data_IF_187353314242
#
_entry.id   IF_187353314242
#
_cell.length_a   1.000
_cell.length_b   1.000
_cell.length_c   1.000
_cell.angle_alpha   90.00
_cell.angle_beta   90.00
_cell.angle_gamma   90.00
#
_symmetry.space_group_name_H-M   'P 1'
#
loop_
_entity.id
_entity.type
_entity.pdbx_description
1 polymer ?
#
# COMPACT_ATOMS: atom_id res chain seq x y z
N UNK A 1 7.97 19.98 -7.11
CA UNK A 1 8.57 20.73 -8.27
C UNK A 1 9.27 19.76 -9.67
N UNK A 2 10.42 19.31 -9.10
CA UNK A 2 11.19 18.72 -10.18
C UNK A 2 10.46 17.97 -11.02
N UNK A 3 9.39 16.79 -10.79
CA UNK A 3 8.77 15.81 -11.25
C UNK A 3 8.19 16.54 -12.80
N UNK A 4 7.35 17.80 -12.39
CA UNK A 4 6.64 18.38 -13.41
C UNK A 4 7.71 18.71 -14.52
N UNK A 5 8.65 19.13 -14.11
CA UNK A 5 9.94 19.57 -15.29
C UNK A 5 10.15 17.88 -16.29
N UNK A 6 10.73 17.16 -15.32
CA UNK A 6 10.61 15.84 -15.66
C UNK A 6 9.75 14.93 -16.65
N UNK A 7 8.76 15.35 -16.38
CA UNK A 7 7.96 14.42 -16.99
C UNK A 7 7.44 15.50 -18.57
N UNK A 8 7.40 16.65 -18.13
CA UNK A 8 7.25 17.83 -19.75
C UNK A 8 8.28 17.61 -20.45
N UNK A 9 9.73 17.12 -19.91
CA UNK A 9 10.69 16.52 -21.06
C UNK A 9 10.43 15.58 -21.79
N UNK A 10 9.82 14.47 -20.57
CA UNK A 10 10.13 13.11 -20.92
C UNK A 10 8.89 13.36 -22.26
N UNK A 11 7.76 13.80 -22.09
CA UNK A 11 6.70 13.87 -23.17
C UNK A 11 7.00 14.11 -24.68
N UNK A 12 8.12 15.27 -23.92
CA UNK A 12 8.47 16.04 -25.54
C UNK A 12 10.17 14.96 -26.34
N UNK A 13 10.28 13.78 -25.90
CA UNK A 13 10.94 12.59 -26.34
C UNK A 13 12.88 13.19 -25.92
N UNK A 14 12.84 14.08 -25.01
CA UNK A 14 14.12 14.84 -24.51
C UNK A 14 14.93 14.02 -23.44
N UNK A 15 14.40 12.67 -22.87
CA UNK A 15 14.65 12.25 -21.64
C UNK A 15 13.96 10.89 -21.55
N UNK A 16 14.87 9.61 -21.25
CA UNK A 16 14.28 8.73 -20.51
C UNK A 16 13.77 8.95 -18.88
N UNK A 17 13.13 8.64 -17.83
CA UNK A 17 12.73 8.55 -17.06
C UNK A 17 13.22 7.05 -16.06
N UNK A 18 14.01 7.25 -15.58
CA UNK A 18 14.25 5.96 -14.49
C UNK A 18 14.92 6.90 -13.03
N UNK A 19 15.10 5.83 -11.77
CA UNK A 19 15.54 6.34 -10.91
C UNK A 19 16.59 6.65 -10.51
N UNK A 20 17.64 6.30 -11.70
CA UNK A 20 18.79 7.04 -11.82
C UNK A 20 19.12 8.55 -12.13
N UNK A 21 18.03 8.73 -13.60
CA UNK A 21 17.88 9.44 -14.17
C UNK A 21 17.37 10.61 -13.10
N UNK A 22 16.30 10.85 -12.17
CA UNK A 22 16.17 11.60 -11.55
C UNK A 22 16.33 12.15 -10.75
N UNK A 23 17.53 10.77 -10.01
CA UNK A 23 19.04 11.15 -9.02
C UNK A 23 19.83 12.19 -9.07
N UNK A 24 20.04 11.88 -10.79
CA UNK A 24 20.68 12.74 -11.14
C UNK A 24 20.56 14.49 -11.15
N UNK A 25 18.93 14.61 -11.37
CA UNK A 25 18.54 15.88 -11.03
C UNK A 25 18.50 16.20 -9.66
N UNK A 26 19.09 16.09 -8.60
CA UNK A 26 18.97 16.34 -7.53
C UNK A 26 19.61 17.38 -7.26
N UNK A 27 20.50 17.50 -8.24
CA UNK A 27 21.97 18.03 -7.66
C UNK A 27 21.40 19.43 -8.17
N UNK A 28 21.73 20.77 -7.11
CA UNK A 28 21.47 22.01 -7.35
C UNK A 28 21.69 22.75 -8.44
N UNK A 29 23.10 22.49 -8.88
CA UNK A 29 23.62 22.51 -10.27
C UNK A 29 22.74 23.08 -11.37
N UNK A 30 21.97 21.42 -11.31
CA UNK A 30 21.09 21.40 -12.44
C UNK A 30 19.78 22.10 -12.68
N UNK A 31 19.33 22.08 -11.14
CA UNK A 31 18.48 22.94 -10.72
C UNK A 31 18.68 24.23 -10.81
N UNK A 32 19.98 24.67 -10.57
CA UNK A 32 19.73 26.28 -10.82
C UNK A 32 19.85 26.75 -12.50
N UNK A 33 20.38 26.04 -13.52
CA UNK A 33 21.03 25.94 -14.45
C UNK A 33 18.90 26.02 -15.25
N UNK A 34 17.95 25.34 -14.71
CA UNK A 34 16.76 25.28 -14.90
C UNK A 34 15.89 26.55 -14.77
N UNK A 35 16.40 27.07 -13.77
CA UNK A 35 15.75 28.21 -13.24
C UNK A 35 16.40 29.46 -13.89
N UNK A 36 17.63 29.66 -13.86
CA UNK A 36 18.43 30.92 -14.01
C UNK A 36 18.68 30.88 -15.32
N UNK A 37 19.25 29.84 -16.47
CA UNK A 37 19.88 29.46 -17.25
C UNK A 37 18.34 29.08 -18.50
N UNK A 38 17.20 29.07 -17.80
CA UNK A 38 16.12 28.16 -18.64
C UNK A 38 16.88 26.93 -19.74
N UNK A 39 17.84 26.43 -18.88
CA UNK A 39 18.27 25.17 -19.68
C UNK A 39 18.00 24.21 -19.13
N UNK A 40 17.64 22.90 -19.77
CA UNK A 40 17.54 21.35 -19.20
C UNK A 40 19.10 20.92 -19.58
N UNK A 41 19.61 20.85 -18.59
CA UNK A 41 21.40 20.18 -18.95
C UNK A 41 20.63 18.35 -18.85
N UNK A 42 21.34 18.14 -19.98
CA UNK A 42 21.06 16.09 -20.26
C UNK A 42 22.48 15.90 -20.20
N UNK A 43 22.61 14.67 -19.50
CA UNK A 43 23.52 13.87 -19.87
C UNK A 43 24.43 13.43 -20.96
N UNK A 44 25.48 13.64 -20.78
CA UNK A 44 26.36 13.26 -22.72
C UNK A 44 25.60 13.75 -23.88
N UNK A 45 24.88 14.92 -23.61
CA UNK A 45 23.87 15.57 -24.95
C UNK A 45 23.36 17.08 -24.66
N UNK A 46 23.31 17.42 -25.94
CA UNK A 46 23.08 18.99 -25.56
C UNK A 46 21.98 19.11 -24.87
N UNK A 47 22.47 20.44 -24.41
CA UNK A 47 21.80 21.21 -23.70
C UNK A 47 20.68 21.64 -24.01
N UNK A 48 18.65 21.92 -23.40
CA UNK A 48 17.92 22.15 -24.23
C UNK A 48 17.68 23.11 -23.83
N UNK A 49 16.79 24.40 -24.54
CA UNK A 49 15.95 25.29 -24.05
C UNK A 49 15.14 25.52 -23.40
N UNK A 50 14.33 25.58 -22.16
CA UNK A 50 13.28 25.90 -21.48
C UNK A 50 12.68 26.76 -21.68
N UNK A 51 12.75 27.81 -22.75
CA UNK A 51 11.92 29.09 -22.76
C UNK A 51 10.34 29.57 -23.30
N UNK A 52 10.52 27.88 -24.22
CA UNK A 52 9.62 28.00 -24.22
C UNK A 52 8.42 27.10 -23.55
N UNK A 53 8.66 26.29 -22.85
CA UNK A 53 8.05 25.94 -21.36
C UNK A 53 7.22 26.93 -20.94
N UNK A 54 6.09 26.36 -20.95
CA UNK A 54 5.18 27.03 -19.86
C UNK A 54 5.29 27.24 -18.52
N UNK A 55 5.12 29.02 -17.72
CA UNK A 55 5.76 28.86 -17.10
C UNK A 55 5.45 28.49 -15.62
N UNK A 56 4.19 27.59 -15.67
CA UNK A 56 3.24 27.00 -15.14
C UNK A 56 3.73 25.61 -14.36
N UNK A 57 4.92 25.30 -15.57
CA UNK A 57 5.94 23.88 -14.96
C UNK A 57 7.09 24.51 -14.10
N UNK A 58 7.91 25.67 -14.42
CA UNK A 58 8.76 26.08 -13.72
C UNK A 58 8.57 26.79 -12.80
N UNK A 59 7.27 27.62 -12.68
CA UNK A 59 7.04 28.59 -11.12
C UNK A 59 7.34 27.59 -9.71
N UNK A 60 6.84 26.12 -9.61
CA UNK A 60 7.03 25.58 -8.15
C UNK A 60 8.66 25.28 -7.84
N UNK A 61 9.36 25.07 -9.38
CA UNK A 61 10.99 24.87 -9.31
C UNK A 61 11.84 25.96 -8.79
N UNK A 62 10.91 27.66 -9.26
CA UNK A 62 11.85 28.45 -9.41
C UNK A 62 11.82 28.82 -7.46
N UNK A 63 10.21 28.63 -7.02
CA UNK A 63 9.77 29.28 -5.83
C UNK A 63 10.53 28.05 -4.99
N UNK A 64 10.87 26.87 -5.32
CA UNK A 64 11.36 25.90 -4.48
C UNK A 64 12.74 26.94 -3.88
N UNK A 65 13.80 26.63 -5.29
CA UNK A 65 15.01 27.35 -5.57
C UNK A 65 15.35 28.93 -4.73
N UNK A 66 14.15 29.82 -4.87
CA UNK A 66 14.12 30.84 -4.64
C UNK A 66 13.90 30.82 -3.19
N UNK A 67 13.19 30.23 -2.68
CA UNK A 67 13.20 30.38 -1.13
C UNK A 67 13.76 29.75 0.07
N UNK A 68 15.25 28.95 -1.14
CA UNK A 68 16.18 28.51 -0.21
C UNK A 68 17.01 29.29 0.69
N UNK A 69 16.87 29.34 2.08
CA UNK A 69 17.60 30.49 2.52
C UNK A 69 19.44 30.84 2.52
N UNK A 70 19.20 31.71 2.26
CA UNK A 70 20.84 32.64 1.56
C UNK A 70 20.76 32.48 0.17
N UNK A 71 19.90 31.74 -0.45
CA UNK A 71 19.86 31.88 -1.78
C UNK A 71 20.63 33.03 -2.53
N UNK A 72 20.94 33.40 -3.92
CA UNK A 72 21.63 34.63 -4.33
C UNK A 72 21.75 34.00 -6.22
N UNK A 73 20.97 34.69 -6.43
CA UNK A 73 21.07 34.06 -7.91
C UNK A 73 22.08 34.43 -9.16
N UNK A 74 22.60 35.52 -8.32
CA UNK A 74 23.73 36.28 -8.82
C UNK A 74 24.83 35.40 -8.57
N UNK A 75 24.95 34.65 -8.00
CA UNK A 75 26.20 33.73 -7.25
C UNK A 75 25.60 32.32 -7.71
N UNK A 76 25.00 31.71 -8.39
CA UNK A 76 25.24 30.92 -9.63
C UNK A 76 26.27 29.80 -9.39
N UNK A 77 26.11 28.56 -8.89
CA UNK A 77 27.54 27.72 -8.68
C UNK A 77 28.47 27.80 -7.52
N UNK A 78 28.07 29.17 -7.20
CA UNK A 78 29.16 29.76 -5.75
C UNK A 78 28.31 30.22 -4.52
N UNK A 79 27.06 29.35 -4.68
CA UNK A 79 26.36 29.36 -3.60
C UNK A 79 27.08 29.44 -1.96
N UNK A 80 26.72 30.09 -1.20
CA UNK A 80 27.14 29.49 0.52
C UNK A 80 26.65 28.94 0.96
N UNK A 81 27.41 28.00 1.81
CA UNK A 81 27.46 26.78 2.80
C UNK A 81 26.09 26.36 2.93
N UNK A 82 25.29 27.34 3.36
CA UNK A 82 24.44 27.46 4.43
C UNK A 82 23.50 26.86 3.18
N UNK A 83 23.20 27.53 1.93
CA UNK A 83 22.35 26.83 0.63
C UNK A 83 22.46 25.14 0.72
N UNK A 84 23.76 25.12 0.37
CA UNK A 84 23.82 23.30 -0.27
C UNK A 84 23.74 22.64 1.26
N UNK A 85 23.81 23.01 2.21
CA UNK A 85 23.37 22.05 3.11
C UNK A 85 21.96 21.64 3.54
N UNK A 86 21.48 23.08 3.64
CA UNK A 86 19.92 23.43 3.58
C UNK A 86 19.52 22.09 2.33
N UNK A 87 20.10 22.50 1.32
CA UNK A 87 19.41 21.46 0.24
C UNK A 87 19.89 20.36 -0.05
N UNK A 88 21.16 19.95 0.84
CA UNK A 88 21.59 18.94 1.09
C UNK A 88 20.86 17.93 2.15
N UNK A 89 20.19 18.55 3.04
CA UNK A 89 19.49 17.99 4.42
C UNK A 89 17.79 17.43 3.46
N UNK A 90 17.37 18.06 2.98
CA UNK A 90 16.21 17.80 1.79
C UNK A 90 16.46 16.85 0.41
N UNK A 91 17.66 17.05 0.13
CA UNK A 91 18.09 15.88 -0.50
C UNK A 91 18.41 14.19 -0.15
N UNK A 92 19.07 14.27 1.09
CA UNK A 92 19.61 13.18 1.78
C UNK A 92 18.79 11.70 1.78
N UNK A 93 17.66 12.40 2.50
CA UNK A 93 16.54 11.62 2.80
C UNK A 93 16.26 10.79 0.89
N UNK A 94 15.45 11.12 0.16
CA UNK A 94 15.26 11.09 -1.50
C UNK A 94 16.48 10.71 -1.84
N UNK A 95 17.80 10.52 -1.73
CA UNK A 95 19.04 9.91 -2.57
C UNK A 95 19.45 9.03 -2.14
N UNK A 96 18.80 8.63 -0.76
CA UNK A 96 18.92 7.35 -0.28
C UNK A 96 18.14 6.36 -0.55
N UNK A 97 16.97 6.61 -1.22
CA UNK A 97 15.81 5.95 -1.92
C UNK A 97 16.20 5.58 -3.35
N UNK A 98 16.14 6.96 -3.60
CA UNK A 98 16.70 6.28 -5.17
C UNK A 98 17.65 5.70 -5.50
N UNK A 99 18.57 5.54 -4.52
CA UNK A 99 20.09 5.09 -4.71
C UNK A 99 19.93 3.80 -4.78
N UNK A 100 18.91 3.31 -3.48
CA UNK A 100 19.12 2.18 -3.27
C UNK A 100 17.86 1.57 -4.71
N UNK A 101 17.12 1.88 -5.10
CA UNK A 101 16.40 1.84 -6.69
C UNK A 101 17.05 1.47 -7.68
N UNK A 102 17.80 2.61 -7.73
CA UNK A 102 18.80 2.19 -9.08
C UNK A 102 19.75 1.67 -8.85
N UNK A 103 20.52 1.49 -7.80
CA UNK A 103 22.10 0.70 -7.80
C UNK A 103 21.26 -0.48 -7.67
N UNK A 104 20.88 -1.26 -6.13
CA UNK A 104 20.47 -2.60 -6.16
C UNK A 104 20.09 -2.94 -6.66
N UNK A 105 18.46 -2.64 -7.12
CA UNK A 105 17.33 -2.91 -8.01
C UNK A 105 17.33 -1.97 -9.32
N UNK A 106 18.42 -1.92 -9.90
CA UNK A 106 19.00 -1.41 -11.18
C UNK A 106 17.90 -2.26 -12.39
N UNK A 107 18.16 -3.40 -12.01
CA UNK A 107 17.85 -4.84 -13.07
C UNK A 107 16.42 -5.52 -13.20
N UNK A 108 15.78 -4.06 -12.33
CA UNK A 108 14.11 -4.16 -12.59
C UNK A 108 13.54 -2.99 -13.12
N UNK A 109 14.16 -1.87 -11.94
CA UNK A 109 14.04 -0.38 -12.16
C UNK A 109 14.14 0.13 -13.53
N UNK A 110 15.41 -0.10 -13.68
CA UNK A 110 16.26 1.02 -15.12
C UNK A 110 15.79 0.25 -15.86
N UNK A 111 14.32 0.66 -16.63
CA UNK A 111 14.09 0.26 -17.65
C UNK A 111 13.16 1.14 -18.16
N UNK A 112 13.79 1.91 -19.40
CA UNK A 112 12.76 2.61 -20.51
C UNK A 112 11.34 2.41 -20.75
N UNK A 113 11.43 0.90 -21.43
CA UNK A 113 10.09 -0.16 -21.69
C UNK A 113 9.64 -0.76 -20.62
N UNK A 114 9.15 -0.96 -19.78
CA UNK A 114 8.65 -1.91 -18.52
C UNK A 114 7.79 -3.16 -19.10
N UNK A 115 7.95 -3.96 -18.74
CA UNK A 115 7.15 -5.11 -18.88
C UNK A 115 6.26 -5.45 -18.43
N UNK A 116 5.83 -4.90 -17.07
CA UNK A 116 4.98 -4.86 -16.08
C UNK A 116 4.37 -2.99 -15.63
N UNK A 117 3.44 -2.59 -16.30
CA UNK A 117 2.86 -1.29 -15.54
C UNK A 117 1.73 -1.60 -15.11
N UNK A 118 1.25 -1.46 -13.79
CA UNK A 118 0.29 -1.47 -12.64
C UNK A 118 -1.07 -1.01 -13.19
N UNK A 119 -0.87 0.00 -13.92
CA UNK A 119 -2.15 0.11 -14.96
C UNK A 119 -2.81 -0.60 -16.04
N UNK A 120 -1.72 -1.32 -16.84
CA UNK A 120 -2.18 -2.18 -17.04
C UNK A 120 -2.79 -3.51 -16.30
N UNK A 121 -2.24 -3.71 -15.32
CA UNK A 121 -2.37 -5.09 -14.72
C UNK A 121 -3.68 -4.61 -13.89
N UNK A 122 -4.35 -3.77 -13.43
CA UNK A 122 -5.46 -3.12 -12.81
C UNK A 122 -6.43 -3.16 -13.83
N UNK A 123 -6.27 -2.39 -15.19
CA UNK A 123 -7.58 -2.48 -15.91
C UNK A 123 -7.63 -3.25 -16.52
N UNK A 124 -7.20 -4.28 -17.23
CA UNK A 124 -6.85 -5.39 -18.21
C UNK A 124 -6.95 -6.60 -17.11
N UNK A 125 -7.02 -6.84 -15.58
CA UNK A 125 -7.23 -7.62 -14.74
C UNK A 125 -5.86 -8.78 -15.06
N UNK A 126 -4.77 -8.18 -15.11
CA UNK A 126 -3.19 -9.33 -15.51
C UNK A 126 -3.33 -9.50 -13.77
N UNK A 127 -2.86 -10.60 -13.96
CA UNK A 127 -2.02 -11.24 -12.06
C UNK A 127 -0.66 -11.08 -12.54
N UNK A 128 -0.30 -9.80 -11.18
CA UNK A 128 0.81 -9.90 -10.64
C UNK A 128 1.74 -10.19 -9.37
N UNK A 129 2.42 -10.70 -9.53
CA UNK A 129 3.26 -11.66 -7.94
C UNK A 129 4.27 -10.29 -7.68
N UNK A 130 4.35 -10.17 -6.57
CA UNK A 130 5.59 -9.46 -5.90
C UNK A 130 5.69 -10.15 -4.88
N UNK A 131 7.41 -10.36 -4.94
CA UNK A 131 7.83 -11.17 -4.00
C UNK A 131 9.00 -10.15 -3.48
N UNK A 132 8.97 -9.74 -1.97
CA UNK A 132 9.81 -8.83 -1.21
C UNK A 132 10.62 -9.97 -0.68
N UNK A 133 11.86 -9.78 -0.41
CA UNK A 133 13.31 -10.20 -0.12
C UNK A 133 13.51 -9.92 1.69
N UNK A 134 12.87 -10.54 2.36
CA UNK A 134 12.49 -10.04 3.79
C UNK A 134 13.88 -10.66 4.67
N UNK A 135 14.50 -11.71 4.04
CA UNK A 135 15.29 -11.78 4.87
C UNK A 135 16.95 -11.52 4.41
N UNK A 136 16.71 -11.10 3.25
CA UNK A 136 18.22 -10.79 2.57
C UNK A 136 18.39 -9.13 3.10
N UNK A 137 17.53 -8.22 3.57
CA UNK A 137 17.19 -7.14 3.57
C UNK A 137 16.96 -6.59 4.80
N UNK A 138 17.54 -5.11 5.16
CA UNK A 138 17.95 -4.79 5.91
C UNK A 138 15.70 -4.20 6.45
N UNK A 139 15.37 -4.44 7.30
CA UNK A 139 13.65 -4.10 7.64
C UNK A 139 13.18 -2.53 7.02
N UNK A 140 14.26 -1.70 6.42
CA UNK A 140 13.95 -0.45 6.75
C UNK A 140 14.14 -0.21 4.84
N UNK A 141 14.89 -1.09 4.15
CA UNK A 141 15.41 -1.60 2.99
C UNK A 141 14.03 -2.18 2.49
N UNK A 142 13.49 -2.92 2.86
CA UNK A 142 12.32 -3.55 2.71
C UNK A 142 10.95 -2.92 2.82
N UNK A 143 10.52 -1.94 3.69
CA UNK A 143 9.80 -1.12 3.87
C UNK A 143 9.48 0.08 2.69
N UNK A 144 10.72 0.22 2.32
CA UNK A 144 11.00 1.29 1.40
C UNK A 144 10.40 0.59 -0.20
N UNK A 145 10.88 -0.96 -0.15
CA UNK A 145 10.14 -0.99 -1.68
C UNK A 145 8.94 -1.36 -1.54
N UNK A 146 7.97 -1.64 -0.20
CA UNK A 146 6.99 -1.91 -0.53
C UNK A 146 5.92 -0.73 -0.09
N UNK A 147 6.84 0.41 -0.01
CA UNK A 147 6.34 2.02 -0.18
C UNK A 147 6.07 2.43 -1.85
N UNK A 148 7.23 1.96 -2.20
CA UNK A 148 7.22 2.09 -3.86
C UNK A 148 6.19 1.37 -4.65
N UNK A 149 5.74 0.16 -4.36
CA UNK A 149 4.78 -0.73 -4.50
C UNK A 149 3.40 0.16 -4.24
N UNK A 150 3.30 0.15 -3.06
CA UNK A 150 1.71 0.59 -1.92
C UNK A 150 1.51 1.91 -2.90
N UNK A 151 2.59 2.80 -2.91
CA UNK A 151 2.66 4.42 -3.50
C UNK A 151 1.90 4.61 -5.17
N UNK A 152 2.35 3.45 -5.83
CA UNK A 152 2.34 3.01 -7.46
C UNK A 152 1.09 2.51 -7.34
N UNK A 153 0.82 1.17 -6.58
CA UNK A 153 -0.98 0.86 -6.48
C UNK A 153 -2.19 1.88 -6.26
N UNK A 154 -1.65 3.00 -5.18
CA UNK A 154 -2.80 3.76 -4.59
C UNK A 154 -2.73 4.97 -5.82
N UNK A 155 -1.71 5.38 -6.28
CA UNK A 155 -1.62 6.10 -7.41
C UNK A 155 -2.66 5.67 -8.59
N UNK A 156 -2.29 4.61 -9.00
CA UNK A 156 -3.17 3.45 -9.95
C UNK A 156 -4.63 3.74 -9.78
N UNK A 157 -4.87 3.40 -8.47
CA UNK A 157 -6.34 3.25 -7.86
C UNK A 157 -6.48 5.10 -8.41
N UNK A 158 -6.38 6.18 -7.92
CA UNK A 158 -6.79 7.27 -8.07
C UNK A 158 -7.33 7.58 -10.04
N UNK A 159 -5.82 6.88 -10.27
CA UNK A 159 -6.12 7.42 -11.79
C UNK A 159 -7.19 6.44 -12.73
N UNK A 160 -7.30 5.55 -11.97
CA UNK A 160 -8.32 4.04 -12.56
C UNK A 160 -9.46 4.81 -12.49
N UNK A 161 -9.71 5.84 -11.87
CA UNK A 161 -11.04 6.53 -12.08
C UNK A 161 -11.99 7.05 -13.31
N UNK A 162 -10.62 7.81 -13.90
CA UNK A 162 -10.82 9.03 -15.15
C UNK A 162 -9.38 9.38 -15.28
N UNK A 163 -8.76 9.48 -15.73
CA UNK A 163 -7.13 10.84 -15.84
C UNK A 163 -7.71 11.43 -17.19
N UNK A 164 -8.13 10.84 -18.33
CA UNK A 164 -8.69 10.53 -19.40
C UNK A 164 -10.16 11.28 -19.63
N UNK A 165 -10.19 12.39 -20.09
CA UNK A 165 -11.38 13.12 -20.38
C UNK A 165 -11.96 12.94 -21.34
N UNK A 166 -11.36 13.11 -22.10
CA UNK A 166 -11.81 12.99 -23.81
C UNK A 166 -11.13 11.10 -24.37
N UNK A 167 -11.65 10.81 -25.32
CA UNK A 167 -11.64 9.32 -25.86
C UNK A 167 -12.90 8.60 -26.15
N UNK A 168 -12.25 7.31 -27.06
CA UNK A 168 -13.15 6.15 -27.33
C UNK A 168 -13.92 6.12 -26.29
N UNK A 169 -14.99 6.13 -25.91
CA UNK A 169 -15.87 5.66 -25.08
C UNK A 169 -15.75 4.34 -24.38
N UNK A 170 -15.18 3.11 -25.00
CA UNK A 170 -15.08 1.97 -25.07
C UNK A 170 -13.87 1.68 -24.09
N UNK A 171 -12.73 2.89 -24.22
CA UNK A 171 -11.19 3.00 -23.67
C UNK A 171 -11.60 4.14 -22.64
N UNK A 172 -12.44 4.77 -22.13
CA UNK A 172 -12.53 5.75 -20.98
C UNK A 172 -13.64 5.35 -20.09
N UNK A 173 -14.95 4.94 -20.84
CA UNK A 173 -15.57 4.37 -19.90
C UNK A 173 -15.80 2.86 -19.78
N UNK A 174 -16.16 2.35 -20.55
CA UNK A 174 -16.19 0.88 -20.45
C UNK A 174 -15.05 -0.15 -19.79
N UNK A 175 -13.53 0.20 -19.99
CA UNK A 175 -12.78 0.13 -19.30
C UNK A 175 -12.64 0.17 -17.97
N UNK A 176 -13.26 1.25 -16.80
CA UNK A 176 -13.84 1.43 -15.91
C UNK A 176 -13.39 0.09 -14.80
N UNK A 177 -12.61 -0.11 -13.80
CA UNK A 177 -13.13 -1.48 -13.01
C UNK A 177 -14.09 -1.45 -12.46
N UNK A 178 -14.75 -0.52 -11.51
CA UNK A 178 -16.08 0.04 -11.33
C UNK A 178 -17.20 -0.88 -12.62
N UNK A 179 -16.98 -0.89 -13.62
CA UNK A 179 -17.82 -1.60 -14.37
C UNK A 179 -18.02 -2.57 -14.84
N UNK A 180 -17.11 -3.55 -13.75
CA UNK A 180 -16.46 -4.98 -13.88
C UNK A 180 -17.62 -6.00 -12.83
N UNK A 181 -17.96 -7.14 -13.34
CA UNK A 181 -18.91 -7.46 -11.88
C UNK A 181 -18.38 -8.09 -11.05
N UNK A 182 -16.73 -8.19 -10.50
CA UNK A 182 -16.19 -8.52 -9.80
C UNK A 182 -15.33 -7.81 -9.68
N UNK A 183 -14.92 -7.38 -8.34
CA UNK A 183 -13.56 -6.66 -7.94
C UNK A 183 -12.44 -7.06 -7.86
N UNK A 184 -11.18 -6.15 -8.40
CA UNK A 184 -9.83 -6.60 -8.39
C UNK A 184 -9.10 -7.00 -7.22
N UNK A 185 -8.90 -7.68 -6.58
CA UNK A 185 -8.83 -8.59 -5.97
C UNK A 185 -6.72 -7.97 -5.24
N UNK A 186 -6.64 -7.56 -4.44
CA UNK A 186 -5.25 -7.04 -4.12
C UNK A 186 -5.13 -7.72 -2.74
N UNK A 187 -3.61 -8.62 -2.76
CA UNK A 187 -3.13 -9.75 -1.42
C UNK A 187 -2.26 -8.53 -0.87
N UNK A 188 -2.14 -8.26 0.35
CA UNK A 188 -1.16 -7.07 1.10
C UNK A 188 -0.83 -8.34 2.23
N UNK A 189 0.19 -9.52 1.61
CA UNK A 189 0.58 -10.22 2.90
C UNK A 189 2.04 -9.63 4.03
N UNK A 190 1.94 -9.62 5.03
CA UNK A 190 3.04 -8.81 5.82
C UNK A 190 2.81 -7.18 5.70
N UNK A 191 1.58 -6.78 5.64
CA UNK A 191 1.54 -5.75 5.53
C UNK A 191 2.18 -4.36 6.57
N UNK A 192 2.01 -5.34 7.82
CA UNK A 192 2.54 -4.23 8.94
C UNK A 192 4.23 -3.89 8.70
N UNK A 193 4.96 -4.27 7.86
CA UNK A 193 6.25 -4.25 8.04
C UNK A 193 6.62 -3.44 7.07
N UNK A 194 5.46 -2.98 5.85
CA UNK A 194 5.69 -1.66 4.37
C UNK A 194 4.62 -0.99 5.25
N UNK A 195 3.93 -0.87 6.08
CA UNK A 195 2.39 -0.05 5.84
C UNK A 195 2.86 1.76 5.37
N UNK A 196 2.14 2.65 4.65
CA UNK A 196 2.16 3.61 4.44
C UNK A 196 1.03 4.68 5.05
N UNK A 197 1.41 5.47 5.73
CA UNK A 197 0.62 6.93 6.07
C UNK A 197 -0.52 7.04 5.37
N UNK A 198 -1.74 7.04 5.08
CA UNK A 198 -2.82 7.41 4.23
C UNK A 198 -3.27 6.43 3.73
N UNK A 199 -2.66 5.25 3.21
CA UNK A 199 -3.18 3.83 2.62
C UNK A 199 -4.61 3.54 3.61
N UNK A 200 -4.86 3.57 4.51
CA UNK A 200 -6.02 3.33 5.21
C UNK A 200 -7.28 4.19 4.90
N UNK A 201 -7.23 4.81 3.61
CA UNK A 201 -8.43 5.73 2.93
C UNK A 201 -8.61 4.46 1.43
N UNK A 202 -7.81 3.94 1.14
CA UNK A 202 -8.17 2.82 0.23
C UNK A 202 -8.68 1.83 0.11
N UNK A 203 -9.03 1.23 1.40
CA UNK A 203 -9.91 0.10 2.26
C UNK A 203 -11.36 0.83 2.16
N UNK A 204 -11.63 2.25 2.12
CA UNK A 204 -12.56 3.23 2.29
C UNK A 204 -13.30 3.42 1.21
N UNK A 205 -12.47 3.73 -0.07
CA UNK A 205 -12.84 3.86 -1.13
C UNK A 205 -12.78 2.75 -2.03
N UNK A 206 -12.04 1.85 -2.10
CA UNK A 206 -11.79 0.42 -2.93
C UNK A 206 -13.17 -0.24 -3.42
N UNK A 207 -14.31 -0.29 -2.61
CA UNK A 207 -15.61 -0.55 -2.85
C UNK A 207 -16.13 0.29 -3.69
N UNK A 208 -16.31 1.31 -4.04
CA UNK A 208 -16.69 2.15 -5.14
C UNK A 208 -15.79 2.44 -6.10
N UNK A 209 -14.71 2.00 -6.36
CA UNK A 209 -13.46 1.69 -7.25
C UNK A 209 -13.64 0.36 -8.27
N UNK A 210 -14.45 -0.71 -7.05
CA UNK A 210 -14.64 -2.14 -7.97
C UNK A 210 -12.95 -2.81 -7.07
N UNK A 211 -12.74 -2.31 -6.87
CA UNK A 211 -11.58 -2.96 -5.66
C UNK A 211 -11.84 -3.84 -4.58
N UNK A 212 -10.84 -4.60 -4.18
CA UNK A 212 -10.91 -5.64 -2.82
C UNK A 212 -10.00 -5.96 -2.69
N UNK A 213 -9.25 -5.09 -1.35
CA UNK A 213 -7.87 -5.31 -0.91
C UNK A 213 -8.18 -5.86 0.91
N UNK A 214 -6.92 -7.20 0.67
CA UNK A 214 -7.14 -7.99 1.59
C UNK A 214 -5.75 -7.86 2.65
N UNK A 215 -6.00 -7.61 3.65
CA UNK A 215 -5.14 -6.79 4.48
C UNK A 215 -4.29 -8.56 5.26
N UNK A 216 -3.13 -8.88 5.31
CA UNK A 216 -2.69 -10.16 6.42
C UNK A 216 -1.47 -9.63 6.64
N UNK A 217 -1.30 -9.99 7.80
CA UNK A 217 0.17 -10.25 8.90
C UNK A 217 -0.53 -10.94 10.17
N UNK A 218 0.82 -11.13 11.05
CA UNK A 218 0.83 -12.23 11.75
C UNK A 218 0.00 -11.72 13.39
N UNK A 219 0.29 -10.61 13.61
CA UNK A 219 -0.34 -9.79 14.90
C UNK A 219 -0.60 -8.27 14.98
N UNK A 220 -1.81 -8.05 15.31
CA UNK A 220 -2.24 -6.47 15.39
C UNK A 220 -1.03 -5.57 15.83
N UNK A 221 -0.17 -5.94 16.88
CA UNK A 221 1.20 -5.16 17.48
C UNK A 221 1.98 -4.64 16.04
N UNK A 222 2.34 -5.77 15.50
CA UNK A 222 2.70 -5.65 14.12
C UNK A 222 2.24 -4.47 12.95
N UNK A 223 1.04 -4.19 12.61
CA UNK A 223 0.38 -3.19 12.39
C UNK A 223 0.68 -2.26 12.77
N UNK A 224 0.24 -2.08 14.10
CA UNK A 224 0.73 -1.37 14.96
C UNK A 224 1.93 -0.30 14.84
N UNK A 225 3.00 -1.06 14.09
CA UNK A 225 3.97 -0.69 14.60
C UNK A 225 4.57 0.62 13.64
N UNK A 226 4.25 0.63 12.56
CA UNK A 226 4.62 1.66 11.32
C UNK A 226 3.45 2.75 12.03
N UNK A 227 2.14 2.64 12.11
CA UNK A 227 1.08 3.63 12.80
C UNK A 227 0.06 3.16 13.56
N UNK A 228 -0.15 3.11 14.79
CA UNK A 228 -1.35 3.20 15.49
C UNK A 228 -2.56 3.48 14.80
N UNK A 229 -2.44 4.51 14.19
CA UNK A 229 -3.78 5.65 13.84
C UNK A 229 -4.22 4.91 12.27
N UNK A 230 -3.35 4.38 11.39
CA UNK A 230 -3.52 3.41 10.30
C UNK A 230 -3.76 2.29 10.48
N UNK A 231 -3.15 0.96 11.50
CA UNK A 231 -4.07 0.32 12.36
C UNK A 231 -5.41 0.36 12.35
N UNK A 232 -5.68 1.09 13.33
CA UNK A 232 -7.08 1.10 13.64
C UNK A 232 -8.34 1.58 12.82
N UNK A 233 -8.05 2.03 11.83
CA UNK A 233 -7.84 2.86 10.34
C UNK A 233 -8.95 1.70 9.53
N UNK A 234 -7.48 1.09 9.32
CA UNK A 234 -8.10 0.01 8.34
C UNK A 234 -8.95 -1.46 9.49
N UNK A 235 -8.82 -1.58 10.16
CA UNK A 235 -9.05 -2.13 11.22
C UNK A 235 -11.01 -1.72 10.81
N UNK A 236 -11.13 -0.51 11.03
CA UNK A 236 -12.41 -0.25 10.92
C UNK A 236 -12.95 0.07 9.50
N UNK A 237 -12.08 0.24 8.55
CA UNK A 237 -12.72 0.60 7.42
C UNK A 237 -12.79 -1.08 6.67
N UNK A 238 -12.37 -2.32 7.12
CA UNK A 238 -12.25 -3.47 6.59
C UNK A 238 -13.56 -4.13 7.07
N UNK A 239 -14.63 -4.48 6.43
CA UNK A 239 -16.16 -4.77 6.78
C UNK A 239 -15.78 -6.46 7.25
N UNK A 240 -14.89 -7.43 6.68
CA UNK A 240 -14.81 -8.53 6.97
C UNK A 240 -13.35 -9.14 7.62
N UNK A 241 -12.99 -9.41 8.87
CA UNK A 241 -12.03 -9.54 9.67
C UNK A 241 -12.25 -11.30 9.83
N UNK A 242 -10.82 -12.23 9.40
CA UNK A 242 -10.43 -12.96 9.68
C UNK A 242 -9.54 -13.67 10.34
N UNK A 243 -10.28 -14.37 11.91
CA UNK A 243 -9.14 -14.71 12.71
C UNK A 243 -8.67 -15.75 12.67
N UNK A 244 -7.41 -16.41 12.39
CA UNK A 244 -6.29 -17.56 12.45
C UNK A 244 -5.90 -17.71 13.44
N UNK A 245 -5.38 -18.87 14.05
CA UNK A 245 -4.78 -19.50 14.71
C UNK A 245 -4.32 -18.64 15.97
N UNK A 246 -4.27 -17.76 17.05
CA UNK A 246 -3.94 -17.48 18.15
C UNK A 246 -3.73 -17.96 19.31
N UNK A 247 -2.38 -17.24 19.35
CA UNK A 247 -1.67 -18.03 20.84
C UNK A 247 -1.27 -17.09 21.58
N UNK A 248 -1.18 -15.62 21.48
CA UNK A 248 -1.22 -14.39 22.38
C UNK A 248 -2.13 -13.98 22.78
N UNK A 249 -2.78 -13.90 23.96
CA UNK A 249 -3.76 -13.29 25.01
C UNK A 249 -3.74 -11.61 24.51
N UNK A 250 -2.65 -10.79 24.18
CA UNK A 250 -2.81 -9.28 24.26
C UNK A 250 -3.37 -8.77 22.97
N UNK A 251 -3.05 -7.77 22.88
CA UNK A 251 -3.58 -6.99 21.86
C UNK A 251 -4.73 -7.53 20.58
N UNK A 252 -4.03 -8.71 20.07
CA UNK A 252 -4.78 -9.16 18.91
C UNK A 252 -5.81 -9.83 19.50
N UNK A 253 -6.06 -10.34 19.91
CA UNK A 253 -7.41 -11.00 21.45
C UNK A 253 -8.26 -10.15 21.62
N UNK A 254 -7.80 -9.29 22.68
CA UNK A 254 -8.30 -7.72 22.61
C UNK A 254 -9.71 -7.59 21.30
N UNK A 255 -8.36 -6.77 20.83
CA UNK A 255 -9.22 -6.45 18.99
C UNK A 255 -10.71 -7.95 18.49
N UNK A 256 -9.79 -8.44 18.57
CA UNK A 256 -11.40 -9.93 18.22
C UNK A 256 -12.56 -10.23 19.38
N UNK A 257 -12.13 -9.86 20.52
CA UNK A 257 -13.01 -10.14 21.53
C UNK A 257 -13.91 -9.19 21.63
N UNK A 258 -13.27 -7.87 21.52
CA UNK A 258 -14.60 -6.47 21.33
C UNK A 258 -14.98 -6.13 20.01
N UNK A 259 -14.39 -7.06 18.92
CA UNK A 259 -14.95 -7.37 17.52
C UNK A 259 -16.45 -8.40 17.88
N UNK A 260 -16.10 -8.93 18.23
CA UNK A 260 -16.63 -10.33 18.84
C UNK A 260 -18.21 -9.55 19.27
N UNK A 261 -18.43 -8.77 20.58
CA UNK A 261 -19.10 -8.80 21.62
C UNK A 261 -19.25 -9.79 22.48
N UNK A 262 -20.45 -9.30 23.10
CA UNK A 262 -21.26 -10.21 24.10
C UNK A 262 -22.27 -10.75 23.58
N UNK A 263 -22.89 -12.23 24.17
CA UNK A 263 -24.20 -12.59 24.18
C UNK A 263 -24.92 -12.66 25.64
N UNK A 264 -25.98 -12.30 25.89
CA UNK A 264 -27.10 -12.44 26.95
C UNK A 264 -27.34 -13.98 27.09
N UNK A 265 -27.00 -14.98 27.66
CA UNK A 265 -27.42 -16.22 27.81
C UNK A 265 -27.95 -16.19 29.29
N UNK A 266 -28.76 -16.88 29.09
CA UNK A 266 -29.76 -17.42 30.31
C UNK A 266 -29.17 -18.62 30.96
N UNK A 267 -28.87 -18.69 32.60
CA UNK A 267 -28.49 -19.19 33.15
C UNK A 267 -29.66 -19.66 34.03
N UNK A 268 -29.72 -20.94 34.41
CA UNK A 268 -30.53 -21.52 35.51
C UNK A 268 -29.86 -21.32 36.68
N UNK A 269 -29.87 -20.82 37.73
CA UNK A 269 -29.00 -20.94 39.04
C UNK A 269 -28.36 -22.23 39.60
N UNK A 270 -29.46 -22.84 39.31
CA UNK A 270 -29.20 -24.45 40.44
C UNK A 270 -30.64 -25.09 40.25
N UNK A 271 -30.54 -26.54 40.27
CA UNK A 271 -31.58 -27.00 40.31
C UNK A 271 -31.38 -27.23 41.92
N UNK A 272 -32.83 -27.17 43.14
CA UNK A 272 -33.06 -27.39 44.33
C UNK A 272 -33.62 -29.23 44.55
N UNK A 273 -33.01 -29.71 44.70
CA UNK A 273 -33.74 -30.92 44.62
C UNK A 273 -34.43 -30.93 46.30
N UNK A 274 -36.04 -30.76 46.70
CA UNK A 274 -36.33 -31.04 47.91
C UNK A 274 -36.11 -32.71 48.37
N UNK A 275 -35.52 -32.59 49.42
CA UNK A 275 -35.06 -33.59 50.09
C UNK A 275 -36.49 -34.32 51.11
N UNK A 276 -37.10 -33.53 50.94
CA UNK A 276 -38.59 -33.85 51.61
C UNK A 276 -39.70 -35.51 51.18
N UNK A 277 -39.30 -36.26 49.93
CA UNK A 277 -40.19 -36.93 49.40
C UNK A 277 -39.27 -37.87 48.98
N UNK A 278 -40.24 -39.27 49.20
CA UNK A 278 -39.30 -40.45 48.81
C UNK A 278 -39.18 -41.16 47.33
N UNK A 279 -39.70 -39.81 46.20
CA UNK A 279 -39.27 -39.82 44.98
C UNK A 279 -38.39 -38.32 44.59
N UNK A 280 -37.21 -38.42 44.51
CA UNK A 280 -36.59 -37.24 43.91
C UNK A 280 -37.10 -36.33 42.73
N UNK A 281 -38.06 -35.43 43.27
CA UNK A 281 -38.51 -34.31 42.13
C UNK A 281 -37.44 -33.59 42.06
N UNK A 282 -36.71 -33.16 41.20
CA UNK A 282 -36.01 -32.24 40.49
C UNK A 282 -37.05 -31.04 40.37
N UNK A 283 -37.22 -30.17 41.14
CA UNK A 283 -37.71 -28.78 40.59
C UNK A 283 -36.91 -27.62 40.86
N UNK A 284 -36.73 -27.18 39.18
CA UNK A 284 -36.16 -25.93 38.88
C UNK A 284 -36.00 -24.65 39.90
N UNK A 285 -35.37 -24.28 40.51
CA UNK A 285 -35.60 -22.94 40.76
C UNK A 285 -36.23 -21.60 40.21
N UNK A 286 -36.89 -21.10 39.79
CA UNK A 286 -37.42 -20.17 39.09
C UNK A 286 -37.05 -18.70 38.37
N UNK A 287 -35.65 -18.84 39.50
CA UNK A 287 -34.75 -17.33 39.68
C UNK A 287 -33.69 -18.10 37.58
N UNK A 288 -34.45 -17.45 36.89
CA UNK A 288 -33.35 -17.04 35.46
C UNK A 288 -32.49 -15.95 35.91
N UNK A 289 -31.28 -16.15 35.37
CA UNK A 289 -30.02 -15.33 35.84
C UNK A 289 -29.72 -14.72 34.43
N UNK A 290 -29.90 -13.48 34.06
CA UNK A 290 -29.40 -13.27 32.84
C UNK A 290 -27.82 -12.91 32.83
N UNK A 291 -26.75 -13.37 32.34
CA UNK A 291 -25.47 -12.82 32.21
C UNK A 291 -25.32 -13.00 30.92
N UNK A 292 -24.04 -11.57 30.69
CA UNK A 292 -23.07 -11.62 29.81
C UNK A 292 -21.84 -12.43 29.24
N UNK A 293 -21.75 -13.17 28.52
CA UNK A 293 -20.93 -14.27 27.96
C UNK A 293 -20.06 -13.54 26.86
N UNK A 294 -18.97 -13.82 26.86
CA UNK A 294 -18.16 -13.61 25.27
C UNK A 294 -18.78 -14.50 24.38
N UNK A 295 -18.92 -14.17 22.96
CA UNK A 295 -18.99 -14.98 22.35
C UNK A 295 -17.93 -15.75 21.31
N UNK A 296 -17.11 -15.59 21.94
CA UNK A 296 -15.54 -16.04 21.28
C UNK A 296 -14.57 -16.45 22.84
N UNK A 297 -14.01 -17.57 22.30
CA UNK A 297 -13.16 -18.00 23.80
C UNK A 297 -11.92 -18.22 23.04
N UNK A 298 -10.89 -17.44 23.93
CA UNK A 298 -9.12 -17.34 23.33
C UNK A 298 -8.79 -19.01 22.80
N UNK A 299 -9.32 -20.21 23.67
CA UNK A 299 -8.68 -21.60 23.82
C UNK A 299 -9.58 -22.10 22.88
N UNK A 300 -10.51 -21.62 22.06
CA UNK A 300 -11.31 -21.98 20.82
C UNK A 300 -9.95 -21.55 19.46
N UNK A 301 -9.74 -20.26 19.77
CA UNK A 301 -8.33 -19.97 18.64
C UNK A 301 -7.24 -20.83 18.57
N UNK A 302 -7.00 -21.08 20.14
CA UNK A 302 -5.63 -21.77 20.20
C UNK A 302 -5.72 -23.16 19.86
N UNK A 303 -7.10 -23.85 19.65
CA UNK A 303 -7.35 -25.28 19.26
C UNK A 303 -7.18 -25.17 17.61
N UNK A 304 -7.59 -24.05 16.90
CA UNK A 304 -7.81 -23.93 15.10
C UNK A 304 -6.34 -24.85 15.50
N UNK A 305 -7.17 -25.48 13.94
CA UNK A 305 -5.80 -26.12 13.50
C UNK A 305 -5.84 -25.15 11.42
N UNK A 306 -4.70 -26.08 11.09
CA UNK A 306 -4.01 -25.13 9.55
C UNK A 306 -5.47 -24.82 8.87
N UNK A 307 -5.65 -23.74 8.25
CA UNK A 307 -7.08 -23.80 7.20
C UNK A 307 -8.27 -23.13 8.38
N UNK A 308 -8.49 -24.08 9.41
CA UNK A 308 -9.33 -23.22 10.54
C UNK A 308 -9.25 -21.64 10.21
N UNK A 309 -10.71 -21.16 10.50
CA UNK A 309 -10.64 -19.75 10.86
C UNK A 309 -11.95 -19.58 11.79
N UNK A 310 -12.33 -18.22 12.02
CA UNK A 310 -13.64 -17.49 12.69
C UNK A 310 -13.64 -16.11 11.83
N UNK A 311 -14.27 -16.45 11.09
CA UNK A 311 -14.78 -15.07 9.44
C UNK A 311 -15.98 -14.52 10.61
N UNK A 312 -15.73 -13.03 10.95
CA UNK A 312 -16.21 -12.06 11.60
C UNK A 312 -16.80 -11.39 10.26
N UNK A 313 -17.78 -11.43 9.86
CA UNK A 313 -18.73 -10.25 8.70
C UNK A 313 -20.12 -9.95 9.66
N UNK A 314 -20.83 -8.86 9.48
CA UNK A 314 -21.65 -7.74 10.23
C UNK A 314 -21.47 -8.47 11.72
N UNK A 315 -22.67 -8.62 12.05
CA UNK A 315 -22.84 -8.96 13.18
C UNK A 315 -22.57 -10.85 13.72
N UNK A 316 -22.29 -11.57 12.58
CA UNK A 316 -22.24 -12.82 12.29
C UNK A 316 -20.56 -13.34 12.60
N UNK A 317 -20.88 -14.54 13.32
CA UNK A 317 -19.09 -14.79 13.80
C UNK A 317 -19.10 -16.65 13.18
N UNK A 318 -18.75 -16.52 12.31
CA UNK A 318 -18.70 -18.26 11.41
C UNK A 318 -17.64 -18.95 11.91
N UNK A 319 -17.34 -19.93 12.60
CA UNK A 319 -16.31 -21.04 12.14
C UNK A 319 -16.37 -21.58 11.30
N UNK A 320 -15.48 -21.26 10.14
CA UNK A 320 -15.09 -21.93 9.00
C UNK A 320 -13.95 -22.48 8.71
N UNK A 321 -14.08 -23.59 7.42
CA UNK A 321 -12.32 -23.75 6.87
C UNK A 321 -12.52 -23.34 5.89
N UNK A 322 -11.11 -22.94 5.74
CA UNK A 322 -10.69 -22.23 4.20
C UNK A 322 -10.51 -23.07 3.22
N UNK A 323 -10.46 -21.97 1.80
CA UNK A 323 -10.47 -22.93 1.13
C UNK A 323 -9.05 -23.09 1.05
N UNK A 324 -8.83 -24.87 0.41
CA UNK A 324 -7.22 -25.26 0.41
C UNK A 324 -7.20 -26.18 -1.10
N UNK A 325 -5.87 -24.76 -1.72
CA UNK A 325 -6.07 -25.32 -3.18
C UNK A 325 -4.29 -25.51 -3.20
N UNK A 326 -4.27 -27.40 -3.43
CA UNK A 326 -2.77 -27.65 -3.97
C UNK A 326 -2.25 -28.00 -5.30
N UNK A 327 -1.82 -26.64 -6.00
CA UNK A 327 -1.73 -27.21 -7.44
C UNK A 327 -0.58 -27.93 -7.33
N UNK A 328 -0.46 -28.48 -8.58
CA UNK A 328 0.56 -29.56 -8.85
C UNK A 328 1.71 -28.80 -9.24
N UNK A 329 3.17 -29.13 -8.58
CA UNK A 329 3.91 -28.46 -9.28
C UNK A 329 4.34 -28.55 -10.79
N UNK A 330 5.14 -27.07 -11.15
CA UNK A 330 5.31 -27.37 -12.67
C UNK A 330 6.87 -28.13 -12.61
N UNK A 331 7.15 -28.71 -13.85
CA UNK A 331 8.25 -29.04 -14.07
C UNK A 331 9.56 -28.31 -14.53
N UNK A 332 9.13 -27.13 -15.11
CA UNK A 332 9.93 -25.90 -15.27
C UNK A 332 8.90 -24.41 -14.38
N UNK A 333 10.27 -23.68 -13.97
CA UNK A 333 9.23 -22.52 -13.68
C UNK A 333 9.64 -21.23 -15.43
N UNK A 334 8.95 -20.99 -15.97
CA UNK A 334 9.49 -19.97 -17.05
C UNK A 334 8.42 -18.80 -16.79
N UNK A 335 9.24 -17.18 -16.77
CA UNK A 335 8.66 -16.08 -16.77
C UNK A 335 9.11 -15.97 -18.16
N UNK A 336 7.45 -14.77 -18.17
CA UNK A 336 6.93 -14.26 -19.78
C UNK A 336 8.63 -12.98 -20.10
N UNK A 337 8.84 -13.56 -21.36
CA UNK A 337 9.59 -12.85 -21.98
C UNK A 337 8.99 -11.60 -22.75
N UNK A 338 9.36 -10.01 -22.73
CA UNK A 338 8.75 -9.28 -23.70
C UNK A 338 9.48 -8.60 -24.50
N UNK A 339 9.25 -8.22 -25.12
CA UNK A 339 9.87 -7.32 -26.84
C UNK A 339 9.93 -6.12 -26.34
N UNK A 340 11.06 -5.00 -25.80
CA UNK A 340 10.98 -3.91 -26.27
C UNK A 340 11.03 -3.35 -27.73
N UNK A 341 9.87 -2.70 -28.24
CA UNK A 341 9.49 -2.13 -29.20
C UNK A 341 8.97 -0.48 -28.55
N UNK A 342 10.03 -0.04 -29.64
CA UNK A 342 9.33 1.89 -29.14
C UNK A 342 8.89 2.34 -30.28
N UNK A 343 8.07 3.18 -29.83
CA UNK A 343 7.52 3.96 -30.89
C UNK A 343 8.03 4.23 -32.22
N UNK A 344 7.30 3.85 -33.56
CA UNK A 344 7.72 4.31 -34.83
C UNK A 344 8.49 5.96 -34.95
N UNK A 345 9.63 6.16 -34.90
CA UNK A 345 9.95 7.61 -34.87
C UNK A 345 9.53 8.70 -36.35
#
# INVERSE_FOLDING_TARGET
ALMRVLVRMRDSGYILLDANSIRNYFELTRLEAMVIDKVFIRDDQDPISLEDVPKIVLEPMINYVTNLPGYNKEKKGKQVSQVLEQHGYITMQLTRVFSSLADTYGHIIRTNLPEVDLRDVVLNRRILVVLLPALEKSPDELANLGKVIIASLKTMMAAGLGDEVEGMYSKVIERKPTNARNPFLCILDEYGYYAVPGFAVVPAQARSLGFSVVFAGQDLPAFQKASKEEAASIGANTNIKICMKLEDPLETWEFFMKSAGEAHVSVVSGFQADARGMTNQYMDSRSTQMEKRSRIDLLDLKEQREGEAHVFFKSRIVRAKMFYANPKPVKELRLNQFIKVDVPY
#
